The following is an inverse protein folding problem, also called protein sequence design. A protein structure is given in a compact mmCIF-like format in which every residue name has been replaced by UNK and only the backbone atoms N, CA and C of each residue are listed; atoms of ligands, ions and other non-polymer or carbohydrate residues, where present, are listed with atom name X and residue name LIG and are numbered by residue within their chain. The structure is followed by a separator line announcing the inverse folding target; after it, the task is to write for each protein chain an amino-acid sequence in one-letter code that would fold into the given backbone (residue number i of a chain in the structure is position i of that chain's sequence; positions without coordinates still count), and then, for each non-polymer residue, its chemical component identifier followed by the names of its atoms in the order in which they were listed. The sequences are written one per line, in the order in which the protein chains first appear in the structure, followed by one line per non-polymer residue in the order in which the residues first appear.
data_IF_973938164843
#
_entry.id   IF_973938164843
#
_cell.length_a   1.000
_cell.length_b   1.000
_cell.length_c   1.000
_cell.angle_alpha   90.00
_cell.angle_beta   90.00
_cell.angle_gamma   90.00
#
_symmetry.space_group_name_H-M   'P 1'
#
loop_
_entity.id
_entity.type
_entity.pdbx_description
1 polymer ?
#
# COMPACT_ATOMS: atom_id res chain seq x y z
N UNK A 1 -3.61 90.67 17.41
CA UNK A 1 -4.88 89.30 17.68
C UNK A 1 -5.21 88.43 16.82
N UNK A 2 -5.04 88.82 15.50
CA UNK A 2 -5.62 88.36 14.03
C UNK A 2 -5.28 87.04 13.36
N UNK A 3 -3.38 86.38 14.20
CA UNK A 3 -2.98 85.88 13.43
C UNK A 3 -3.19 84.40 14.34
N UNK A 4 -3.47 84.15 15.47
CA UNK A 4 -3.57 83.17 16.30
C UNK A 4 -5.06 82.54 16.49
N UNK A 5 -5.77 83.30 15.99
CA UNK A 5 -7.35 82.78 15.51
C UNK A 5 -7.15 82.29 14.22
N UNK A 6 -6.71 82.14 13.01
CA UNK A 6 -6.16 81.83 12.04
C UNK A 6 -5.39 80.09 12.24
N UNK A 7 -4.47 79.84 13.24
CA UNK A 7 -3.81 78.77 13.77
C UNK A 7 -4.78 77.94 14.53
N UNK A 8 -5.77 78.12 14.84
CA UNK A 8 -6.35 77.74 15.82
C UNK A 8 -8.05 77.28 14.97
N UNK A 9 -7.50 77.81 13.75
CA UNK A 9 -8.82 77.44 13.03
C UNK A 9 -8.20 76.18 11.86
N UNK A 10 -7.02 76.44 11.43
CA UNK A 10 -6.16 75.40 10.95
C UNK A 10 -6.21 74.32 11.74
N UNK A 11 -5.82 74.18 12.99
CA UNK A 11 -5.82 72.96 13.95
C UNK A 11 -7.43 72.18 14.06
N UNK A 12 -8.29 72.87 13.49
CA UNK A 12 -9.68 72.39 13.34
C UNK A 12 -10.20 71.54 12.03
N UNK A 13 -9.24 71.86 11.19
CA UNK A 13 -9.16 71.36 9.69
C UNK A 13 -8.78 69.66 10.05
N UNK A 14 -9.95 68.95 9.98
CA UNK A 14 -10.02 67.88 9.25
C UNK A 14 -9.22 66.37 10.08
N UNK A 15 -9.29 66.36 10.77
CA UNK A 15 -9.79 64.67 11.11
C UNK A 15 -11.13 64.00 10.60
N UNK A 16 -10.45 63.58 8.86
CA UNK A 16 -11.17 63.31 8.02
C UNK A 16 -11.01 62.24 9.00
N UNK A 17 -11.79 61.57 9.73
CA UNK A 17 -12.37 59.94 9.80
C UNK A 17 -12.39 59.53 8.08
N UNK A 18 -11.49 59.19 7.50
CA UNK A 18 -11.48 58.27 6.30
C UNK A 18 -12.65 56.99 6.55
N UNK A 19 -13.28 57.22 5.59
CA UNK A 19 -14.50 56.12 6.05
C UNK A 19 -13.57 54.92 5.65
N UNK A 20 -13.69 53.79 6.60
CA UNK A 20 -12.81 52.58 6.17
C UNK A 20 -13.30 51.73 5.00
N UNK A 21 -12.34 51.74 4.39
CA UNK A 21 -12.96 51.19 3.12
C UNK A 21 -13.89 49.70 3.23
N UNK A 22 -14.83 48.59 2.48
CA UNK A 22 -15.21 48.01 2.63
C UNK A 22 -14.11 46.42 2.55
N UNK A 23 -13.23 46.87 2.34
CA UNK A 23 -12.01 45.60 2.02
C UNK A 23 -11.50 45.94 3.72
N UNK A 24 -11.37 47.36 4.09
CA UNK A 24 -11.09 47.39 5.25
C UNK A 24 -12.16 46.66 7.16
N UNK A 25 -13.29 47.41 6.17
CA UNK A 25 -14.46 46.55 7.44
C UNK A 25 -14.18 44.99 7.21
N UNK A 26 -14.44 43.94 6.65
CA UNK A 26 -14.13 43.24 6.18
C UNK A 26 -13.08 42.20 7.14
N UNK A 27 -12.07 43.02 6.58
CA UNK A 27 -10.44 42.68 7.40
C UNK A 27 -10.75 42.80 9.00
N UNK A 28 -11.47 44.15 9.15
CA UNK A 28 -11.66 43.85 10.78
C UNK A 28 -11.86 43.27 11.16
N UNK A 29 -13.51 42.68 10.85
CA UNK A 29 -14.27 41.52 11.37
C UNK A 29 -13.82 40.75 11.02
N UNK A 30 -13.46 39.77 10.38
CA UNK A 30 -12.25 38.24 10.50
C UNK A 30 -12.00 38.55 11.40
N UNK A 31 -10.54 39.72 12.00
CA UNK A 31 -10.01 39.80 12.98
C UNK A 31 -10.56 39.94 14.45
N UNK A 32 -11.75 40.34 14.09
CA UNK A 32 -12.77 40.35 15.45
C UNK A 32 -13.23 38.73 15.87
N UNK A 33 -13.67 38.26 14.31
CA UNK A 33 -14.11 36.87 14.76
C UNK A 33 -12.77 35.74 15.37
N UNK A 34 -11.68 36.06 14.84
CA UNK A 34 -10.51 35.17 15.45
C UNK A 34 -9.99 35.46 16.51
N UNK A 35 -10.38 37.08 17.06
CA UNK A 35 -9.82 36.93 18.29
C UNK A 35 -11.02 36.34 19.09
N UNK A 36 -12.39 36.67 18.91
CA UNK A 36 -13.87 36.13 19.21
C UNK A 36 -13.46 34.83 19.84
N UNK A 37 -13.28 34.06 18.88
CA UNK A 37 -13.15 32.81 18.93
C UNK A 37 -11.99 32.27 19.69
N UNK A 38 -10.96 32.70 19.69
CA UNK A 38 -10.02 32.37 20.73
C UNK A 38 -9.91 33.22 21.91
N UNK A 39 -11.02 34.31 22.30
CA UNK A 39 -10.92 34.18 23.72
C UNK A 39 -12.78 33.75 24.34
N UNK A 40 -13.14 33.02 23.41
CA UNK A 40 -14.15 32.11 23.72
C UNK A 40 -15.54 33.13 23.93
N UNK A 41 -15.52 34.25 23.11
CA UNK A 41 -16.63 35.57 23.24
C UNK A 41 -17.44 35.14 22.44
N UNK A 42 -18.23 34.08 22.54
CA UNK A 42 -19.17 33.35 21.34
C UNK A 42 -20.23 34.57 20.74
N UNK A 43 -20.70 35.25 21.42
CA UNK A 43 -21.65 36.30 21.07
C UNK A 43 -21.19 37.76 20.19
N UNK A 44 -20.02 37.77 20.78
CA UNK A 44 -19.46 38.78 19.61
C UNK A 44 -19.08 37.64 18.41
N UNK A 45 -18.10 36.68 18.32
CA UNK A 45 -17.69 36.15 17.43
C UNK A 45 -19.32 35.80 16.26
N UNK A 46 -19.92 35.16 16.54
CA UNK A 46 -21.49 35.46 16.32
C UNK A 46 -21.95 36.78 15.49
N UNK A 47 -21.74 37.71 15.97
CA UNK A 47 -22.15 39.03 15.22
C UNK A 47 -20.95 39.13 13.60
N UNK A 48 -19.86 38.67 14.29
CA UNK A 48 -18.56 39.32 13.68
C UNK A 48 -18.94 38.41 12.00
N UNK A 49 -19.52 36.80 12.02
CA UNK A 49 -19.82 35.76 10.94
C UNK A 49 -21.11 35.89 10.80
N UNK A 50 -21.96 36.80 11.15
CA UNK A 50 -23.37 37.55 10.63
C UNK A 50 -23.00 38.65 9.53
N UNK A 51 -21.96 39.59 10.37
CA UNK A 51 -21.56 40.67 9.52
C UNK A 51 -21.17 40.16 8.10
N UNK A 52 -20.12 39.07 7.95
CA UNK A 52 -19.74 38.73 6.76
C UNK A 52 -20.52 37.94 6.04
N UNK A 53 -21.02 36.91 6.51
CA UNK A 53 -22.29 36.46 5.92
C UNK A 53 -23.25 37.32 5.05
N UNK A 54 -23.58 38.18 5.58
CA UNK A 54 -24.94 39.34 4.65
C UNK A 54 -23.89 39.57 4.05
N UNK A 55 -22.71 40.09 3.76
CA UNK A 55 -22.30 40.71 3.27
C UNK A 55 -20.65 40.13 1.39
N UNK A 56 -21.19 38.51 1.77
CA UNK A 56 -20.39 37.72 1.04
C UNK A 56 -20.69 37.96 -0.81
N UNK A 57 -22.07 37.99 -0.56
CA UNK A 57 -22.26 38.93 -2.50
C UNK A 57 -21.96 39.88 -2.92
N UNK A 58 -21.35 40.88 -1.26
CA UNK A 58 -20.46 42.44 -1.46
C UNK A 58 -18.90 41.99 -1.75
N UNK A 59 -18.26 40.26 -1.74
CA UNK A 59 -17.24 40.26 -1.50
C UNK A 59 -16.46 40.48 -0.40
N UNK A 60 -17.19 40.16 0.61
CA UNK A 60 -16.81 39.71 1.97
C UNK A 60 -15.97 38.60 1.77
N UNK A 61 -14.79 38.18 2.32
CA UNK A 61 -13.89 36.96 2.28
C UNK A 61 -14.52 36.04 3.29
N UNK A 62 -15.19 35.32 2.57
CA UNK A 62 -15.85 33.73 3.84
C UNK A 62 -16.37 32.71 2.54
N UNK A 63 -14.90 31.55 2.88
CA UNK A 63 -15.31 30.55 2.46
C UNK A 63 -16.13 29.93 3.07
N UNK A 64 -16.79 28.51 2.33
CA UNK A 64 -17.49 27.62 2.68
C UNK A 64 -17.55 26.88 4.23
N UNK A 65 -15.91 26.38 4.05
CA UNK A 65 -15.45 25.71 5.29
C UNK A 65 -15.27 26.43 6.16
N UNK A 66 -14.88 27.58 5.88
CA UNK A 66 -14.47 28.59 6.79
C UNK A 66 -15.96 28.82 7.93
N UNK A 67 -16.63 29.15 6.88
CA UNK A 67 -18.13 29.49 7.69
C UNK A 67 -19.02 27.98 8.20
N UNK A 68 -18.56 26.89 7.72
CA UNK A 68 -18.93 25.88 8.55
C UNK A 68 -18.15 25.56 9.48
N UNK A 69 -16.75 25.74 9.86
CA UNK A 69 -16.19 25.67 10.69
C UNK A 69 -16.29 26.34 11.72
N UNK A 70 -16.52 27.86 11.57
CA UNK A 70 -16.81 28.36 12.60
C UNK A 70 -18.24 28.13 13.20
N UNK A 71 -19.13 28.13 12.26
CA UNK A 71 -20.68 27.53 12.65
C UNK A 71 -20.62 26.38 13.54
N UNK A 72 -19.57 25.19 13.85
CA UNK A 72 -19.36 24.28 14.57
C UNK A 72 -18.60 25.07 15.97
N UNK A 73 -17.26 26.00 15.88
CA UNK A 73 -16.73 26.46 17.13
C UNK A 73 -18.44 27.36 17.77
N UNK A 74 -19.33 28.02 17.43
CA UNK A 74 -20.26 28.87 17.64
C UNK A 74 -21.36 27.32 18.48
N UNK A 75 -21.23 26.55 18.48
CA UNK A 75 -22.36 25.75 18.28
C UNK A 75 -23.61 25.75 18.17
N UNK A 76 -23.33 26.42 16.19
CA UNK A 76 -24.56 26.30 15.27
C UNK A 76 -24.39 25.12 14.36
N UNK A 77 -24.64 24.05 15.29
CA UNK A 77 -24.71 23.04 14.40
C UNK A 77 -26.05 22.21 13.48
N UNK A 78 -27.10 23.13 13.38
CA UNK A 78 -28.03 23.45 11.99
C UNK A 78 -27.55 24.34 10.95
N UNK A 79 -27.02 25.04 11.02
CA UNK A 79 -26.08 25.69 10.31
C UNK A 79 -25.23 25.06 10.04
N UNK A 80 -24.48 24.55 10.27
CA UNK A 80 -23.14 23.94 9.89
C UNK A 80 -23.65 22.85 9.26
N UNK A 81 -24.60 22.44 9.20
CA UNK A 81 -24.76 20.81 9.05
C UNK A 81 -25.79 21.67 7.34
N UNK A 82 -26.10 22.31 7.10
CA UNK A 82 -26.94 23.10 5.72
C UNK A 82 -25.93 23.20 5.06
N UNK A 83 -24.85 23.81 5.06
CA UNK A 83 -23.58 23.88 4.37
C UNK A 83 -22.74 22.57 4.00
N UNK A 84 -22.63 21.82 4.83
CA UNK A 84 -22.02 20.65 5.08
C UNK A 84 -22.17 19.32 4.69
N UNK A 85 -23.87 19.96 4.67
CA UNK A 85 -24.43 18.10 3.98
C UNK A 85 -24.41 18.79 2.07
N UNK A 86 -24.83 20.31 2.11
CA UNK A 86 -24.76 20.29 0.59
C UNK A 86 -23.80 20.03 -0.49
N UNK A 87 -22.58 20.51 0.13
CA UNK A 87 -21.06 20.15 -0.54
C UNK A 87 -20.83 18.61 -0.67
N UNK A 88 -21.31 17.65 0.92
CA UNK A 88 -21.33 16.47 0.25
C UNK A 88 -22.25 15.92 -0.76
N UNK A 89 -23.47 16.71 -1.21
CA UNK A 89 -24.27 16.37 -2.25
C UNK A 89 -23.67 16.29 -3.54
N UNK A 90 -22.96 17.91 -3.34
CA UNK A 90 -22.56 18.34 -4.80
C UNK A 90 -21.33 17.40 -5.12
N UNK A 91 -20.51 16.80 -4.36
CA UNK A 91 -19.37 15.94 -4.30
C UNK A 91 -20.06 14.85 -5.05
N UNK A 92 -21.47 13.51 -4.61
CA UNK A 92 -21.16 12.57 -4.21
C UNK A 92 -22.71 12.18 -5.09
N UNK A 93 -23.95 13.26 -5.02
CA UNK A 93 -25.01 12.92 -5.89
C UNK A 93 -25.07 13.21 -7.07
N UNK A 94 -24.69 12.18 -7.86
CA UNK A 94 -24.75 12.84 -9.44
C UNK A 94 -25.99 13.57 -9.58
N UNK A 95 -27.08 14.20 -9.12
CA UNK A 95 -27.73 14.53 -9.79
C UNK A 95 -28.51 15.75 -9.15
N UNK A 96 -27.59 15.81 -7.80
CA UNK A 96 -27.40 17.15 -7.81
C UNK A 96 -26.85 18.39 -8.34
N UNK A 97 -27.19 19.24 -8.26
CA UNK A 97 -26.53 20.29 -9.02
C UNK A 97 -26.30 21.61 -7.74
N UNK A 98 -25.65 22.30 -7.29
CA UNK A 98 -25.33 23.67 -6.28
C UNK A 98 -25.36 24.31 -6.97
N UNK A 99 -26.25 25.68 -6.09
CA UNK A 99 -26.40 26.89 -6.78
C UNK A 99 -24.57 27.72 -6.40
N UNK A 100 -24.49 28.02 -7.52
CA UNK A 100 -23.34 29.15 -7.61
C UNK A 100 -23.07 30.31 -6.92
N UNK A 101 -22.43 30.20 -5.52
CA UNK A 101 -22.09 31.19 -4.87
C UNK A 101 -20.59 31.93 -4.93
N UNK A 102 -20.45 33.31 -5.36
CA UNK A 102 -18.93 33.40 -5.58
C UNK A 102 -18.44 33.81 -4.14
N UNK A 103 -17.30 32.87 -3.83
CA UNK A 103 -17.25 32.96 -2.43
C UNK A 103 -15.30 33.31 -2.41
N UNK A 104 -14.81 34.28 -1.76
CA UNK A 104 -13.57 34.36 -1.78
C UNK A 104 -12.65 33.96 -0.26
N UNK A 105 -12.28 33.30 -0.93
CA UNK A 105 -10.97 32.73 -0.16
C UNK A 105 -9.83 33.01 0.44
N UNK A 106 -9.64 33.01 1.19
CA UNK A 106 -8.25 33.64 2.08
C UNK A 106 -7.72 33.27 3.33
N UNK A 107 -6.21 32.93 2.53
CA UNK A 107 -5.29 32.22 3.82
C UNK A 107 -4.58 33.32 4.84
N UNK A 108 -5.60 32.89 5.71
CA UNK A 108 -5.03 34.58 6.62
C UNK A 108 -4.88 34.08 8.17
N UNK A 109 -4.91 34.77 9.31
CA UNK A 109 -4.79 34.05 10.38
C UNK A 109 -6.47 33.11 11.33
N UNK A 110 -7.39 33.71 10.58
CA UNK A 110 -8.72 33.34 11.13
C UNK A 110 -8.56 31.82 9.80
N UNK A 111 -8.10 31.59 9.13
CA UNK A 111 -8.10 30.35 8.19
C UNK A 111 -7.46 29.62 9.23
N UNK A 112 -5.93 29.64 9.62
CA UNK A 112 -5.05 29.03 10.04
C UNK A 112 -5.58 28.66 11.17
N UNK A 113 -5.91 28.96 12.00
CA UNK A 113 -6.40 29.02 13.34
C UNK A 113 -7.62 28.32 13.51
N UNK A 114 -8.93 28.04 12.43
CA UNK A 114 -10.05 27.26 12.37
C UNK A 114 -9.11 25.64 11.84
N UNK A 115 -8.49 25.81 10.64
CA UNK A 115 -7.36 24.37 10.53
C UNK A 115 -6.95 23.71 11.67
N UNK A 116 -6.45 24.45 12.15
CA UNK A 116 -5.69 24.00 13.58
C UNK A 116 -6.41 23.25 14.50
N UNK A 117 -7.87 23.74 14.91
CA UNK A 117 -8.49 23.61 15.92
C UNK A 117 -9.77 22.70 15.75
N UNK A 118 -9.41 22.56 14.19
CA UNK A 118 -10.47 21.48 13.78
C UNK A 118 -9.56 20.09 12.89
N UNK A 119 -8.62 19.82 13.29
CA UNK A 119 -8.01 18.55 12.70
C UNK A 119 -8.55 17.40 12.79
N UNK A 120 -8.93 16.50 11.61
CA UNK A 120 -9.36 15.59 11.20
C UNK A 120 -8.92 14.43 12.07
N UNK A 121 -8.60 14.53 13.22
CA UNK A 121 -7.99 13.45 14.40
C UNK A 121 -9.01 12.61 14.88
N UNK A 122 -8.95 11.42 14.91
CA UNK A 122 -10.41 10.42 15.97
C UNK A 122 -10.29 11.18 17.34
N UNK A 123 -9.60 11.86 18.47
CA UNK A 123 -10.23 12.28 19.32
C UNK A 123 -11.21 13.65 19.16
N UNK A 124 -10.91 14.16 17.69
CA UNK A 124 -11.47 15.58 17.43
C UNK A 124 -12.67 15.17 17.27
N UNK A 125 -13.01 14.28 16.51
CA UNK A 125 -13.99 13.63 15.85
C UNK A 125 -15.23 13.19 16.84
N UNK A 126 -14.46 12.57 17.38
CA UNK A 126 -15.62 11.65 19.10
C UNK A 126 -15.74 13.02 19.92
N UNK A 127 -15.13 13.98 19.89
CA UNK A 127 -15.16 15.36 21.04
C UNK A 127 -16.41 15.67 20.20
N UNK A 128 -16.51 15.79 18.32
CA UNK A 128 -17.19 17.20 18.16
C UNK A 128 -18.37 15.91 18.05
N UNK A 129 -19.05 14.71 17.92
CA UNK A 129 -19.95 13.89 18.33
C UNK A 129 -20.49 14.07 19.39
N UNK A 130 -19.87 14.20 20.50
CA UNK A 130 -20.08 14.34 21.87
C UNK A 130 -21.00 15.96 21.81
N UNK A 131 -20.83 16.68 21.41
CA UNK A 131 -21.04 17.84 21.58
C UNK A 131 -22.25 18.03 20.27
N UNK A 132 -22.46 17.44 19.32
CA UNK A 132 -23.66 17.45 18.69
C UNK A 132 -24.19 16.31 19.17
N UNK A 133 -24.31 15.45 19.56
CA UNK A 133 -25.44 14.85 20.90
C UNK A 133 -25.96 15.51 21.91
N UNK A 134 -25.31 16.24 22.32
CA UNK A 134 -25.91 17.27 23.16
C UNK A 134 -26.44 18.44 22.60
N UNK A 135 -26.12 18.62 21.73
CA UNK A 135 -26.93 20.23 21.14
C UNK A 135 -28.80 19.80 21.13
N UNK A 136 -29.04 21.01 21.12
CA UNK A 136 -31.06 20.94 21.44
C UNK A 136 -31.52 20.29 19.53
N UNK A 137 -30.40 20.53 18.69
CA UNK A 137 -30.66 20.22 17.17
C UNK A 137 -31.61 18.50 16.53
N UNK A 138 -32.37 18.23 15.70
CA UNK A 138 -33.53 17.38 15.51
C UNK A 138 -32.12 16.14 15.26
N UNK A 139 -33.06 15.14 16.04
CA UNK A 139 -32.35 14.06 15.80
C UNK A 139 -31.82 13.31 14.74
N UNK A 140 -32.84 13.83 13.38
CA UNK A 140 -32.25 13.57 12.00
C UNK A 140 -30.94 14.19 11.44
N UNK A 141 -30.91 15.61 12.02
CA UNK A 141 -29.53 16.10 11.90
C UNK A 141 -28.30 15.88 12.52
N UNK A 142 -28.17 15.94 13.84
CA UNK A 142 -27.22 15.08 14.99
C UNK A 142 -26.58 14.05 14.26
N UNK A 143 -27.64 12.73 13.56
CA UNK A 143 -27.04 11.51 13.04
C UNK A 143 -26.50 11.85 11.31
N UNK A 144 -27.07 12.79 10.68
CA UNK A 144 -26.47 12.85 9.40
C UNK A 144 -25.11 13.74 9.54
N UNK A 145 -25.22 14.49 10.30
CA UNK A 145 -23.31 15.12 10.68
C UNK A 145 -22.40 14.28 11.10
N UNK A 146 -22.85 13.52 12.38
CA UNK A 146 -21.82 12.51 12.60
C UNK A 146 -21.60 11.62 11.08
N UNK A 147 -23.00 11.47 10.77
CA UNK A 147 -22.23 10.34 9.41
C UNK A 147 -21.54 10.61 8.67
N UNK A 148 -21.13 12.26 8.20
CA UNK A 148 -20.78 12.97 7.22
C UNK A 148 -19.31 13.69 7.97
N UNK A 149 -19.30 13.75 9.05
CA UNK A 149 -17.99 13.90 10.04
C UNK A 149 -16.84 12.61 9.94
N UNK A 150 -17.95 11.45 10.29
CA UNK A 150 -17.20 10.09 10.11
C UNK A 150 -16.68 9.79 8.80
N UNK A 151 -17.33 10.55 7.44
CA UNK A 151 -17.09 9.96 6.24
C UNK A 151 -15.97 11.08 5.88
N UNK A 152 -15.85 12.03 6.06
CA UNK A 152 -14.61 12.28 5.75
C UNK A 152 -13.28 11.79 6.96
N UNK A 153 -13.41 11.47 7.89
CA UNK A 153 -12.58 11.23 8.91
C UNK A 153 -12.38 9.42 8.15
N UNK A 154 -12.91 8.84 7.90
CA UNK A 154 -12.75 7.35 6.98
C UNK A 154 -12.36 7.50 5.31
N UNK A 155 -12.40 8.48 5.23
CA UNK A 155 -12.16 8.99 3.72
C UNK A 155 -11.50 10.12 3.29
N UNK A 156 -10.29 9.83 3.10
CA UNK A 156 -9.23 10.46 2.48
C UNK A 156 -9.77 10.98 0.98
N UNK A 157 -10.38 11.72 0.56
CA UNK A 157 -10.70 11.68 -0.65
C UNK A 157 -9.36 12.36 -1.86
N UNK A 158 -9.42 11.78 -2.67
CA UNK A 158 -8.44 12.27 -3.90
C UNK A 158 -9.04 12.22 -5.00
N UNK A 159 -9.19 13.42 -5.50
CA UNK A 159 -10.09 13.37 -7.22
C UNK A 159 -9.07 13.59 -7.84
N UNK A 160 -8.74 12.73 -8.67
CA UNK A 160 -8.33 12.65 -10.02
C UNK A 160 -9.16 12.74 -11.24
N UNK A 161 -8.62 13.98 -11.88
CA UNK A 161 -9.34 13.97 -13.19
C UNK A 161 -9.13 12.66 -14.56
N UNK A 162 -9.69 11.66 -14.85
CA UNK A 162 -9.05 10.60 -15.81
C UNK A 162 -10.52 10.71 -16.46
N UNK A 163 -9.94 11.46 -17.72
CA UNK A 163 -11.00 11.00 -19.49
C UNK A 163 -12.26 11.95 -19.11
N UNK A 164 -12.11 13.14 -18.54
CA UNK A 164 -12.86 14.18 -18.18
C UNK A 164 -14.32 13.29 -17.22
N UNK A 165 -13.71 12.46 -16.37
CA UNK A 165 -14.95 11.97 -15.55
C UNK A 165 -13.86 12.21 -13.90
N UNK A 166 -14.68 12.98 -13.01
CA UNK A 166 -13.92 12.73 -11.72
C UNK A 166 -13.50 11.49 -11.36
N UNK A 167 -12.53 10.79 -10.89
CA UNK A 167 -12.83 9.41 -10.01
C UNK A 167 -12.43 9.85 -8.54
N UNK A 168 -13.21 9.87 -7.51
CA UNK A 168 -13.32 9.74 -6.18
C UNK A 168 -12.40 8.39 -5.90
N UNK A 169 -11.39 8.60 -5.32
CA UNK A 169 -10.26 7.51 -5.03
C UNK A 169 -10.41 7.46 -2.94
N UNK A 170 -11.34 6.55 -2.80
CA UNK A 170 -11.96 6.61 -1.58
C UNK A 170 -10.33 6.21 -1.05
N UNK A 171 -9.73 6.85 -0.10
CA UNK A 171 -8.27 6.64 0.87
C UNK A 171 -9.00 5.92 2.46
N UNK A 172 -9.05 4.72 2.94
CA UNK A 172 -9.50 4.30 3.69
C UNK A 172 -8.34 4.67 5.08
N UNK A 173 -9.18 5.03 6.11
CA UNK A 173 -8.20 5.00 7.65
C UNK A 173 -8.03 3.73 8.18
N UNK A 174 -6.66 3.15 8.45
CA UNK A 174 -6.89 1.98 8.45
C UNK A 174 -7.75 1.44 9.70
N UNK A 175 -7.99 2.19 10.70
CA UNK A 175 -8.40 1.98 12.07
C UNK A 175 -9.96 1.43 11.57
N UNK A 176 -10.23 -0.06 11.64
CA UNK A 176 -11.20 -0.77 11.32
C UNK A 176 -12.43 -0.14 12.65
N UNK A 177 -11.87 0.03 13.87
CA UNK A 177 -13.31 0.53 14.52
C UNK A 177 -13.65 1.66 14.37
N UNK A 178 -13.31 2.60 13.75
CA UNK A 178 -13.81 3.52 12.91
C UNK A 178 -14.58 3.32 11.48
N UNK A 179 -14.07 2.67 10.45
CA UNK A 179 -14.97 2.17 9.75
C UNK A 179 -16.34 1.49 10.26
N UNK A 180 -16.26 0.63 11.32
CA UNK A 180 -17.33 -0.01 11.76
C UNK A 180 -18.12 1.03 12.53
N UNK A 181 -18.06 1.93 12.94
CA UNK A 181 -18.70 3.19 13.91
C UNK A 181 -18.98 4.04 12.35
N UNK A 182 -18.76 4.35 11.65
CA UNK A 182 -18.93 5.34 10.41
C UNK A 182 -20.41 3.91 9.28
N UNK A 183 -20.03 2.98 9.46
CA UNK A 183 -21.00 1.94 8.50
C UNK A 183 -22.15 1.67 9.49
N UNK A 184 -22.55 1.57 10.98
CA UNK A 184 -23.50 1.77 12.18
C UNK A 184 -24.23 2.99 12.20
N UNK A 185 -23.39 4.56 11.82
CA UNK A 185 -23.94 5.52 11.36
C UNK A 185 -25.21 5.59 10.15
N UNK A 186 -24.02 5.27 9.38
CA UNK A 186 -24.73 5.70 8.39
C UNK A 186 -25.85 4.39 7.80
N UNK A 187 -25.57 3.45 8.45
CA UNK A 187 -27.05 1.97 8.57
C UNK A 187 -28.33 2.90 8.94
N UNK A 188 -27.84 3.30 10.84
CA UNK A 188 -29.05 4.02 11.29
C UNK A 188 -29.51 5.16 10.50
N UNK A 189 -29.02 6.01 9.78
CA UNK A 189 -29.03 7.12 9.05
C UNK A 189 -30.50 6.72 7.76
N UNK A 190 -29.74 5.92 6.94
CA UNK A 190 -30.70 5.45 6.32
C UNK A 190 -31.82 4.58 6.37
N UNK A 191 -31.73 3.82 7.65
CA UNK A 191 -33.20 3.25 7.84
C UNK A 191 -33.98 4.01 8.54
N UNK A 192 -33.35 5.20 9.20
CA UNK A 192 -34.68 6.23 10.21
C UNK A 192 -35.06 7.30 9.35
N UNK A 193 -34.36 7.32 7.98
CA UNK A 193 -34.40 8.77 7.70
C UNK A 193 -34.66 8.51 5.74
N UNK A 194 -34.95 7.67 5.61
CA UNK A 194 -34.82 7.21 4.20
C UNK A 194 -35.50 7.83 3.15
N UNK A 195 -36.19 8.79 3.70
CA UNK A 195 -36.73 9.95 2.21
C UNK A 195 -35.99 11.00 2.23
N UNK A 196 -34.78 11.37 3.13
CA UNK A 196 -33.70 12.27 2.90
C UNK A 196 -33.08 12.21 2.00
N UNK A 197 -32.76 13.30 1.37
CA UNK A 197 -31.95 13.65 0.26
C UNK A 197 -30.60 13.24 0.43
N UNK A 198 -30.25 13.09 1.50
CA UNK A 198 -28.81 12.30 1.75
C UNK A 198 -28.59 10.83 2.21
N UNK A 199 -30.13 10.16 2.35
CA UNK A 199 -30.19 8.59 2.21
C UNK A 199 -29.69 7.84 1.20
N UNK A 200 -29.95 8.23 0.09
CA UNK A 200 -30.18 7.26 -1.68
C UNK A 200 -28.77 7.48 -1.74
N UNK A 201 -27.38 8.67 -1.82
CA UNK A 201 -26.29 8.21 -2.44
C UNK A 201 -25.65 7.95 -1.61
N UNK A 202 -25.78 8.10 -0.07
CA UNK A 202 -25.06 7.38 0.88
C UNK A 202 -24.97 5.93 1.01
N UNK A 203 -26.34 5.13 0.78
CA UNK A 203 -27.03 4.00 0.61
C UNK A 203 -25.82 3.45 -0.80
N UNK A 204 -26.12 4.08 -1.76
CA UNK A 204 -25.56 3.30 -3.27
C UNK A 204 -23.96 3.17 -3.29
N UNK A 205 -23.30 4.49 -2.52
CA UNK A 205 -22.20 4.40 -2.82
C UNK A 205 -21.07 3.96 -1.80
N UNK A 206 -21.80 3.89 -0.35
CA UNK A 206 -21.15 3.83 0.63
C UNK A 206 -21.24 2.42 1.37
N UNK A 207 -22.60 1.97 1.59
CA UNK A 207 -22.38 0.71 2.22
C UNK A 207 -21.81 -0.78 1.70
N UNK A 208 -22.00 -0.62 0.85
CA UNK A 208 -22.03 -1.89 0.21
C UNK A 208 -20.23 -1.99 0.19
N UNK A 209 -19.34 -0.85 -0.58
CA UNK A 209 -17.96 -1.12 -0.31
C UNK A 209 -17.65 -1.14 1.20
N UNK A 210 -17.86 -0.40 1.95
CA UNK A 210 -17.68 -0.52 3.30
C UNK A 210 -17.10 -1.81 4.24
N UNK A 211 -18.69 -2.04 3.77
CA UNK A 211 -19.28 -3.77 4.32
C UNK A 211 -18.14 -4.44 3.64
N UNK A 212 -18.05 -4.50 2.67
CA UNK A 212 -17.19 -5.65 1.86
C UNK A 212 -15.36 -5.62 2.32
N UNK A 213 -15.18 -4.07 2.45
CA UNK A 213 -13.76 -3.72 2.39
C UNK A 213 -13.61 -4.31 4.64
N UNK A 214 -14.69 -3.77 5.33
CA UNK A 214 -14.52 -4.77 6.54
C UNK A 214 -14.52 -6.06 6.56
N UNK A 215 -15.39 -6.41 6.07
CA UNK A 215 -15.82 -8.40 6.19
C UNK A 215 -13.74 -8.95 5.57
N UNK A 216 -13.61 -8.51 4.64
CA UNK A 216 -12.47 -8.89 4.25
C UNK A 216 -11.09 -8.13 4.89
N UNK A 217 -11.01 -7.58 5.91
CA UNK A 217 -10.11 -7.07 6.84
C UNK A 217 -10.64 -7.79 8.18
N UNK A 218 -11.57 -8.45 8.53
CA UNK A 218 -12.39 -9.52 9.72
C UNK A 218 -12.19 -10.73 9.27
N UNK A 219 -12.16 -11.15 8.25
CA UNK A 219 -11.61 -12.45 7.61
C UNK A 219 -10.29 -12.31 7.60
N UNK A 220 -9.89 -11.38 7.37
CA UNK A 220 -7.98 -11.47 7.37
C UNK A 220 -7.44 -11.94 8.98
N UNK A 221 -8.19 -10.84 10.00
CA UNK A 221 -7.77 -10.82 11.11
C UNK A 221 -8.18 -12.49 11.88
N UNK A 222 -9.00 -12.92 11.04
CA UNK A 222 -9.66 -14.39 12.20
C UNK A 222 -9.26 -15.92 11.39
N UNK A 223 -9.03 -15.59 10.08
CA UNK A 223 -8.36 -16.55 9.50
C UNK A 223 -6.96 -16.16 8.65
N UNK A 224 -5.76 -16.27 9.45
CA UNK A 224 -4.49 -15.58 8.62
C UNK A 224 -4.32 -16.91 7.33
N UNK A 225 -4.40 -18.15 7.61
CA UNK A 225 -4.26 -19.36 7.32
C UNK A 225 -5.03 -19.93 5.87
N UNK A 226 -6.23 -19.50 5.67
CA UNK A 226 -7.17 -19.04 4.68
C UNK A 226 -7.58 -18.68 3.95
N UNK A 227 -6.43 -17.54 4.06
CA UNK A 227 -6.00 -16.10 3.31
C UNK A 227 -4.99 -16.69 2.28
N UNK A 228 -5.15 -17.23 1.36
CA UNK A 228 -3.97 -17.39 0.31
C UNK A 228 -3.61 -16.30 -0.25
N UNK A 229 -2.16 -15.77 -0.06
CA UNK A 229 -1.16 -14.93 -0.20
C UNK A 229 -0.87 -15.08 -1.88
N UNK A 230 -1.76 -15.05 -2.89
CA UNK A 230 -1.27 -14.75 -3.98
C UNK A 230 -0.95 -13.49 -4.21
N UNK A 231 0.35 -13.06 -4.22
CA UNK A 231 1.06 -11.68 -4.29
C UNK A 231 2.27 -11.76 -5.22
N UNK A 232 2.41 -10.70 -6.13
CA UNK A 232 3.35 -10.50 -6.80
C UNK A 232 5.08 -10.44 -6.26
N UNK A 233 6.44 -10.75 -6.94
CA UNK A 233 7.05 -10.12 -6.25
C UNK A 233 8.78 -10.35 -6.92
N UNK A 234 9.99 -9.99 -6.31
CA UNK A 234 11.00 -10.02 -6.94
C UNK A 234 11.91 -10.85 -5.56
N UNK A 235 12.48 -12.20 -5.44
CA UNK A 235 12.85 -13.18 -4.53
C UNK A 235 14.64 -12.74 -4.78
N UNK A 236 15.44 -13.00 -4.05
CA UNK A 236 16.72 -12.99 -4.20
C UNK A 236 17.20 -14.32 -2.92
N UNK A 237 17.63 -15.41 -3.25
CA UNK A 237 18.26 -16.66 -2.82
C UNK A 237 19.18 -16.89 -2.39
N UNK A 238 19.98 -17.17 -1.44
CA UNK A 238 21.12 -18.27 -1.55
C UNK A 238 21.41 -18.91 -0.64
N UNK A 239 21.96 -20.26 -0.86
CA UNK A 239 21.85 -21.37 -0.40
C UNK A 239 22.73 -21.95 0.01
N UNK A 240 23.04 -23.23 0.83
CA UNK A 240 23.92 -24.10 1.06
C UNK A 240 22.99 -25.35 0.80
N UNK A 241 23.94 -26.54 0.47
CA UNK A 241 22.94 -27.77 0.14
C UNK A 241 23.92 -28.93 -0.03
N UNK A 242 23.26 -30.39 -0.51
CA UNK A 242 23.88 -31.45 -0.65
C UNK A 242 23.36 -31.93 -1.45
N UNK A 243 23.62 -33.07 -2.32
CA UNK A 243 23.54 -33.91 -3.74
C UNK A 243 23.75 -35.01 -3.60
N UNK A 244 22.99 -35.84 -4.23
CA UNK A 244 23.90 -37.05 -4.95
C UNK A 244 23.32 -37.61 -6.51
N UNK A 245 23.49 -38.46 -7.09
CA UNK A 245 23.38 -39.02 -8.33
C UNK A 245 23.01 -40.65 -8.35
N UNK A 246 21.82 -40.69 -9.30
CA UNK A 246 21.52 -42.01 -9.57
C UNK A 246 21.35 -42.64 -11.13
N UNK A 247 21.03 -43.33 -11.51
CA UNK A 247 20.92 -43.84 -12.60
C UNK A 247 22.89 -44.57 -13.25
N UNK A 248 22.40 -44.76 -14.39
CA UNK A 248 23.77 -45.57 -14.91
C UNK A 248 24.68 -44.40 -15.05
N UNK A 249 24.77 -43.11 -15.08
CA UNK A 249 25.94 -42.36 -14.47
C UNK A 249 26.63 -42.53 -13.14
N UNK A 250 25.47 -42.98 -12.54
CA UNK A 250 26.49 -43.62 -10.84
C UNK A 250 27.50 -44.50 -10.71
N UNK A 251 27.60 -45.54 -11.77
CA UNK A 251 28.42 -46.33 -11.89
C UNK A 251 29.87 -45.91 -12.71
N UNK A 252 29.62 -44.84 -13.41
CA UNK A 252 30.73 -44.41 -13.96
C UNK A 252 31.00 -43.18 -13.09
N UNK A 253 30.18 -42.46 -12.50
CA UNK A 253 31.09 -40.73 -11.93
C UNK A 253 30.62 -41.20 -10.68
N UNK A 254 31.57 -40.42 -9.88
CA UNK A 254 31.82 -40.03 -8.24
C UNK A 254 30.56 -38.83 -8.38
N UNK A 255 29.99 -38.73 -7.26
CA UNK A 255 29.68 -36.99 -6.92
C UNK A 255 29.56 -36.87 -5.48
N UNK A 256 30.16 -35.74 -5.55
CA UNK A 256 30.73 -35.67 -4.03
C UNK A 256 30.18 -33.95 -3.80
N UNK A 257 29.39 -33.86 -2.53
CA UNK A 257 29.39 -32.25 -2.55
C UNK A 257 30.47 -31.91 -1.20
N UNK A 258 31.21 -30.84 -2.14
CA UNK A 258 31.76 -30.30 -0.99
C UNK A 258 31.05 -28.41 -0.98
N UNK A 259 30.40 -28.83 0.10
CA UNK A 259 29.57 -26.97 0.28
C UNK A 259 28.95 -26.45 -0.43
N UNK A 260 28.49 -26.88 -1.46
CA UNK A 260 27.58 -26.16 -2.57
C UNK A 260 26.92 -24.70 -2.56
N UNK A 261 27.00 -23.62 -3.13
CA UNK A 261 26.49 -22.76 -2.81
C UNK A 261 25.48 -22.33 -4.07
N UNK A 262 24.11 -22.37 -4.01
CA UNK A 262 22.79 -21.69 -4.83
C UNK A 262 22.62 -20.25 -4.75
N UNK A 263 23.08 -19.94 -5.95
CA UNK A 263 22.25 -18.58 -5.78
C UNK A 263 20.85 -18.62 -6.76
N UNK A 264 19.72 -17.67 -6.16
CA UNK A 264 18.25 -18.04 -7.28
C UNK A 264 17.94 -16.93 -6.89
N UNK A 265 17.47 -16.38 -8.20
CA UNK A 265 16.46 -15.21 -8.39
C UNK A 265 15.36 -15.46 -8.61
N UNK A 266 14.07 -14.78 -8.23
CA UNK A 266 12.51 -15.43 -8.50
C UNK A 266 12.17 -14.68 -8.53
N UNK A 267 11.12 -14.58 -9.69
CA UNK A 267 9.66 -13.33 -10.33
C UNK A 267 8.90 -14.04 -10.42
N UNK A 268 7.91 -13.12 -9.72
CA UNK A 268 6.60 -13.93 -9.00
C UNK A 268 5.32 -12.99 -9.42
N UNK A 269 4.69 -13.50 -10.03
CA UNK A 269 3.29 -12.67 -10.94
C UNK A 269 1.86 -13.94 -10.46
N UNK A 270 0.76 -13.61 -9.25
CA UNK A 270 0.16 -14.31 -9.07
C UNK A 270 0.44 -15.44 -7.67
N UNK A 271 0.43 -16.85 -8.95
CA UNK A 271 0.38 -17.81 -8.47
C UNK A 271 1.56 -18.62 -9.60
N UNK A 272 2.45 -18.02 -10.11
CA UNK A 272 3.58 -17.99 -11.50
C UNK A 272 4.71 -17.79 -11.05
N UNK A 273 5.77 -18.66 -10.83
CA UNK A 273 6.85 -17.89 -10.11
C UNK A 273 7.93 -18.62 -11.45
N UNK A 274 9.05 -17.50 -11.99
CA UNK A 274 9.81 -17.74 -12.91
C UNK A 274 11.10 -17.65 -12.06
N UNK A 275 11.93 -18.84 -11.81
CA UNK A 275 13.08 -18.64 -10.85
C UNK A 275 14.42 -19.16 -11.99
N UNK A 276 15.49 -17.86 -11.74
CA UNK A 276 16.62 -18.58 -12.46
C UNK A 276 17.74 -19.14 -11.19
N UNK A 277 18.56 -19.86 -11.51
CA UNK A 277 19.42 -20.35 -10.52
C UNK A 277 20.78 -20.59 -11.24
N UNK A 278 21.74 -20.20 -9.92
CA UNK A 278 23.32 -20.67 -10.49
C UNK A 278 23.81 -21.23 -9.45
N UNK A 279 24.48 -22.34 -9.58
CA UNK A 279 24.78 -23.42 -8.15
C UNK A 279 26.64 -23.58 -8.87
N UNK A 280 27.32 -23.47 -7.87
CA UNK A 280 28.54 -24.01 -7.83
C UNK A 280 28.90 -24.68 -6.74
N UNK A 281 30.47 -25.68 -7.09
CA UNK A 281 30.80 -26.03 -5.39
C UNK A 281 30.92 -27.73 -5.30
N UNK A 282 29.98 -28.00 -6.43
CA UNK A 282 29.90 -29.87 -6.21
C UNK A 282 31.22 -30.05 -7.57
N UNK A 283 31.29 -31.47 -6.72
CA UNK A 283 33.07 -31.94 -6.97
C UNK A 283 32.33 -33.46 -7.85
N UNK A 284 32.69 -33.77 -9.20
CA UNK A 284 32.32 -34.59 -9.67
C UNK A 284 34.00 -35.54 -10.11
N UNK A 285 33.99 -36.52 -9.91
CA UNK A 285 35.14 -37.68 -10.30
C UNK A 285 34.48 -38.48 -11.12
N UNK A 286 35.41 -39.38 -11.51
CA UNK A 286 35.55 -40.66 -12.32
C UNK A 286 35.29 -41.90 -11.03
N UNK A 287 35.02 -42.87 -11.43
CA UNK A 287 34.68 -44.32 -10.68
C UNK A 287 35.61 -45.07 -11.52
N UNK A 288 36.98 -45.51 -11.38
CA UNK A 288 37.95 -45.84 -11.96
C UNK A 288 37.42 -47.27 -11.87
N UNK A 289 37.04 -48.01 -10.39
CA UNK A 289 36.35 -49.14 -10.33
C UNK A 289 36.02 -49.73 -11.60
N UNK A 290 34.82 -49.32 -12.01
CA UNK A 290 34.17 -49.75 -13.22
C UNK A 290 34.42 -48.88 -14.42
N UNK A 291 35.54 -48.51 -14.70
CA UNK A 291 35.88 -48.63 -15.95
C UNK A 291 37.05 -49.12 -16.50
N UNK A 292 36.76 -49.27 -17.56
CA UNK A 292 38.01 -50.55 -18.31
C UNK A 292 38.62 -49.18 -19.56
N UNK A 293 39.57 -48.61 -18.51
CA UNK A 293 40.48 -47.30 -19.12
C UNK A 293 41.98 -47.70 -18.85
N UNK A 294 42.87 -47.56 -19.71
CA UNK A 294 44.35 -47.44 -19.09
C UNK A 294 44.49 -46.03 -19.02
N UNK A 295 44.80 -46.11 -17.54
CA UNK A 295 44.98 -44.67 -17.22
C UNK A 295 46.24 -44.25 -17.36
N UNK A 296 47.40 -44.84 -18.06
CA UNK A 296 48.75 -44.05 -18.75
C UNK A 296 48.16 -43.51 -19.77
N UNK A 297 47.45 -44.10 -20.76
CA UNK A 297 46.92 -43.42 -22.37
C UNK A 297 45.81 -42.42 -21.90
N UNK A 298 45.17 -42.04 -21.04
CA UNK A 298 44.56 -41.13 -20.60
C UNK A 298 45.41 -40.09 -19.57
N UNK A 299 46.54 -40.19 -18.74
CA UNK A 299 47.53 -39.39 -18.48
C UNK A 299 48.25 -38.56 -19.48
N UNK A 300 48.54 -39.68 -20.65
CA UNK A 300 49.43 -39.08 -21.98
C UNK A 300 48.91 -37.56 -23.15
N UNK A 301 47.41 -38.65 -22.67
CA UNK A 301 46.01 -37.28 -23.46
C UNK A 301 46.32 -36.06 -22.80
N UNK A 302 46.93 -35.63 -21.76
CA UNK A 302 46.44 -34.49 -20.95
C UNK A 302 44.60 -34.27 -20.28
N UNK A 303 44.63 -35.52 -19.97
CA UNK A 303 43.22 -35.76 -19.16
C UNK A 303 43.42 -36.17 -17.62
N UNK A 304 43.00 -35.37 -16.54
CA UNK A 304 43.03 -35.35 -15.61
C UNK A 304 42.82 -36.35 -14.84
N UNK A 305 43.68 -37.74 -14.83
CA UNK A 305 42.98 -39.17 -14.41
C UNK A 305 43.15 -39.01 -12.84
N UNK A 306 43.33 -37.85 -11.97
CA UNK A 306 43.32 -37.95 -10.79
C UNK A 306 42.44 -36.85 -10.39
N UNK A 307 41.92 -36.24 -11.18
CA UNK A 307 40.77 -34.64 -11.30
C UNK A 307 39.08 -35.18 -10.15
N UNK A 308 39.06 -34.84 -9.26
CA UNK A 308 38.01 -34.31 -8.44
C UNK A 308 37.77 -32.86 -9.13
N UNK A 309 36.45 -32.82 -9.60
CA UNK A 309 36.27 -31.72 -10.14
C UNK A 309 35.34 -30.83 -9.99
N UNK A 310 35.71 -29.01 -9.64
CA UNK A 310 34.28 -28.30 -10.04
C UNK A 310 33.56 -28.34 -10.88
N UNK A 311 32.36 -28.03 -10.44
CA UNK A 311 31.16 -28.45 -11.41
C UNK A 311 30.27 -27.53 -10.98
N UNK A 312 29.17 -26.43 -11.89
CA UNK A 312 28.91 -25.55 -11.74
C UNK A 312 27.22 -25.94 -12.74
N UNK A 313 26.08 -25.49 -12.40
CA UNK A 313 24.77 -25.40 -13.23
C UNK A 313 23.93 -24.25 -13.22
N UNK A 314 23.78 -23.81 -14.61
CA UNK A 314 22.47 -22.69 -14.67
C UNK A 314 21.54 -23.78 -15.22
N UNK A 315 19.97 -22.58 -14.73
CA UNK A 315 19.27 -23.22 -15.07
C UNK A 315 17.88 -21.86 -15.11
N UNK A 316 16.59 -22.25 -15.36
CA UNK A 316 15.15 -21.58 -15.27
C UNK A 316 14.17 -22.66 -15.32
N UNK A 317 13.16 -21.87 -14.37
CA UNK A 317 12.24 -22.95 -13.71
C UNK A 317 10.90 -22.10 -13.97
N UNK A 318 9.90 -22.78 -14.25
CA UNK A 318 8.50 -22.25 -13.72
C UNK A 318 7.98 -23.10 -13.08
N UNK A 319 7.50 -22.26 -11.49
CA UNK A 319 7.00 -22.65 -10.49
C UNK A 319 5.57 -22.13 -10.24
N UNK A 320 4.58 -22.91 -10.06
CA UNK A 320 3.73 -22.52 -9.47
C UNK A 320 3.41 -22.74 -7.80
N UNK A 321 2.59 -21.80 -7.47
CA UNK A 321 2.66 -21.67 -5.85
C UNK A 321 1.27 -22.46 -5.16
N UNK A 322 1.36 -23.49 -4.86
CA UNK A 322 0.04 -24.64 -4.72
C UNK A 322 -0.70 -23.97 -3.37
N UNK A 323 0.61 -23.28 -2.10
CA UNK A 323 -0.30 -23.24 -1.11
C UNK A 323 0.82 -21.60 -0.97
N UNK A 324 -0.10 -20.75 -0.14
CA UNK A 324 0.66 -19.50 0.19
C UNK A 324 -0.18 -18.97 1.57
N UNK A 325 1.03 -19.06 2.56
CA UNK A 325 0.07 -18.34 3.43
C UNK A 325 0.89 -17.54 4.19
N UNK A 326 0.80 -16.40 5.46
CA UNK A 326 1.69 -15.94 6.17
C UNK A 326 3.10 -16.61 6.49
N UNK A 327 3.21 -18.05 6.72
CA UNK A 327 4.55 -18.06 7.49
C UNK A 327 4.48 -19.39 6.50
N UNK A 328 4.00 -19.92 5.38
CA UNK A 328 4.37 -21.28 4.12
C UNK A 328 4.19 -20.78 3.24
N UNK A 329 5.00 -21.26 2.30
CA UNK A 329 4.91 -21.28 0.36
C UNK A 329 5.18 -22.51 0.12
N UNK A 330 4.40 -23.16 -0.34
CA UNK A 330 4.67 -24.28 -1.25
C UNK A 330 5.09 -24.37 -2.97
N UNK A 331 5.81 -24.65 -3.29
CA UNK A 331 5.63 -23.93 -4.81
C UNK A 331 6.22 -25.32 -5.45
N UNK A 332 5.34 -25.77 -6.78
CA UNK A 332 6.04 -27.41 -6.93
C UNK A 332 6.09 -26.40 -8.38
N UNK A 333 7.50 -26.98 -9.46
CA UNK A 333 8.48 -26.67 -10.30
C UNK A 333 8.37 -27.34 -11.11
N UNK A 334 8.93 -26.89 -12.44
CA UNK A 334 9.73 -27.80 -13.73
C UNK A 334 10.14 -26.81 -14.55
N UNK A 335 11.26 -26.96 -15.41
CA UNK A 335 12.39 -26.58 -15.74
C UNK A 335 13.13 -26.74 -16.79
N UNK A 336 14.70 -25.76 -17.51
CA UNK A 336 15.45 -27.15 -18.00
C UNK A 336 16.92 -26.06 -16.71
N UNK A 337 18.03 -27.14 -17.10
CA UNK A 337 19.14 -26.76 -16.61
C UNK A 337 20.43 -26.87 -17.28
N UNK A 338 21.49 -26.48 -17.07
CA UNK A 338 22.44 -26.98 -17.72
C UNK A 338 23.53 -27.27 -17.03
N UNK A 339 24.64 -28.33 -16.77
CA UNK A 339 25.38 -28.72 -16.24
C UNK A 339 26.64 -29.13 -16.76
N UNK A 340 28.24 -28.16 -16.16
CA UNK A 340 28.81 -27.34 -16.88
C UNK A 340 30.04 -28.03 -16.02
N UNK A 341 31.24 -28.81 -16.56
CA UNK A 341 32.28 -29.11 -15.86
C UNK A 341 33.41 -28.52 -16.38
N UNK A 342 34.22 -27.96 -15.26
CA UNK A 342 35.01 -26.59 -15.74
C UNK A 342 36.49 -28.14 -16.29
N UNK A 343 37.11 -29.11 -16.44
CA UNK A 343 38.13 -29.55 -17.21
C UNK A 343 37.99 -30.84 -17.38
N UNK A 344 36.33 -31.49 -17.37
CA UNK A 344 36.18 -33.07 -18.13
C UNK A 344 35.87 -32.49 -19.74
N UNK A 345 37.09 -32.63 -20.21
CA UNK A 345 37.54 -32.44 -21.63
C UNK A 345 36.56 -33.31 -22.67
N UNK A 346 35.75 -34.66 -22.17
CA UNK A 346 35.07 -35.69 -22.44
C UNK A 346 33.95 -35.95 -22.66
N UNK A 347 33.41 -34.74 -22.06
CA UNK A 347 31.98 -34.72 -21.30
C UNK A 347 31.30 -33.85 -21.68
N UNK A 348 29.87 -34.16 -22.76
CA UNK A 348 29.51 -33.11 -23.65
C UNK A 348 27.69 -32.72 -22.71
N UNK A 349 27.62 -31.90 -22.77
CA UNK A 349 26.59 -31.07 -22.08
C UNK A 349 25.12 -31.01 -22.38
N UNK A 350 24.43 -32.09 -21.90
CA UNK A 350 22.68 -31.74 -22.29
C UNK A 350 22.46 -31.00 -21.35
N UNK A 351 21.18 -30.29 -21.96
CA UNK A 351 20.18 -30.16 -21.42
C UNK A 351 19.42 -30.75 -20.59
N UNK A 352 19.40 -30.90 -19.36
CA UNK A 352 18.88 -31.50 -18.32
C UNK A 352 17.24 -31.06 -18.39
N UNK A 353 16.03 -31.75 -18.26
CA UNK A 353 14.81 -31.90 -17.06
C UNK A 353 15.08 -31.76 -15.82
N UNK A 354 13.87 -30.28 -15.38
CA UNK A 354 14.39 -30.04 -13.60
C UNK A 354 13.32 -30.37 -13.25
N UNK A 355 12.69 -30.82 -12.38
CA UNK A 355 11.71 -31.14 -12.00
C UNK A 355 11.66 -30.44 -10.03
N UNK A 356 10.67 -29.62 -9.14
CA UNK A 356 10.98 -29.69 -7.91
C UNK A 356 10.24 -29.32 -6.86
N UNK A 357 10.68 -28.96 -5.80
CA UNK A 357 9.42 -27.71 -5.09
C UNK A 357 10.43 -27.37 -3.96
N UNK A 358 9.67 -25.91 -3.85
CA UNK A 358 10.03 -24.47 -2.73
C UNK A 358 9.07 -24.47 -1.87
N UNK A 359 9.62 -24.86 -0.88
CA UNK A 359 9.11 -24.69 0.71
C UNK A 359 9.51 -23.65 1.27
N UNK A 360 8.44 -22.72 1.53
CA UNK A 360 9.54 -21.19 2.47
C UNK A 360 9.08 -20.95 3.68
N UNK A 361 9.48 -21.07 4.56
CA UNK A 361 8.88 -20.33 6.21
C UNK A 361 9.24 -18.85 5.89
N UNK A 362 8.59 -17.93 6.13
CA UNK A 362 8.15 -17.06 6.14
C UNK A 362 8.44 -16.55 8.01
N UNK A 363 9.82 -16.20 8.58
CA UNK A 363 9.72 -15.61 10.02
C UNK A 363 9.81 -14.29 10.00
N UNK A 364 9.97 -13.17 8.92
CA UNK A 364 9.77 -12.10 9.41
C UNK A 364 9.04 -11.68 7.73
N UNK A 365 7.41 -11.22 7.95
CA UNK A 365 7.05 -10.35 6.83
C UNK A 365 6.32 -8.55 7.30
N UNK A 366 6.74 -7.86 6.31
CA UNK A 366 6.45 -6.76 6.65
C UNK A 366 5.30 -5.85 6.10
N UNK A 367 3.92 -5.61 7.05
CA UNK A 367 2.72 -5.42 6.82
C UNK A 367 2.71 -4.31 5.77
N UNK A 368 2.50 -4.49 4.53
CA UNK A 368 1.97 -3.32 3.38
C UNK A 368 0.92 -2.47 4.08
N UNK A 369 0.97 -1.19 3.67
CA UNK A 369 0.37 -0.01 4.78
C UNK A 369 -0.85 0.51 3.50
N UNK A 370 -0.92 -0.49 2.20
CA UNK A 370 -1.55 -0.37 1.45
C UNK A 370 -2.23 -1.71 0.11
N UNK A 371 -2.78 -1.36 -0.03
CA UNK A 371 -3.28 -2.79 -1.26
C UNK A 371 -2.58 -2.46 -2.47
N UNK A 372 -1.59 -3.39 -2.67
CA UNK A 372 -0.73 -2.80 -3.86
C UNK A 372 0.42 -2.39 -3.47
N UNK A 373 0.92 -1.63 -1.99
CA UNK A 373 2.25 -1.12 -1.58
C UNK A 373 3.35 -2.30 -1.55
N UNK A 374 4.71 -2.12 -2.32
CA UNK A 374 5.33 -3.19 -2.16
C UNK A 374 5.41 -3.65 -0.70
N UNK A 375 5.76 -4.85 0.03
CA UNK A 375 6.60 -4.74 1.17
C UNK A 375 7.70 -5.82 0.59
N UNK A 376 8.30 -5.86 2.34
CA UNK A 376 9.31 -7.17 2.07
C UNK A 376 9.34 -8.15 3.05
N UNK A 377 9.57 -9.26 2.66
CA UNK A 377 9.72 -10.85 3.33
C UNK A 377 11.01 -11.29 3.48
N UNK A 378 11.70 -11.79 4.91
CA UNK A 378 12.81 -12.66 4.96
C UNK A 378 12.12 -14.40 5.35
N UNK A 379 12.71 -15.15 4.94
CA UNK A 379 12.14 -16.76 4.78
C UNK A 379 13.06 -17.14 4.44
N UNK A 380 13.26 -18.61 4.94
CA UNK A 380 14.11 -19.75 5.18
C UNK A 380 13.47 -20.59 4.21
N UNK A 381 14.40 -20.94 2.88
CA UNK A 381 13.42 -21.94 1.71
C UNK A 381 14.39 -23.31 1.74
N UNK A 382 13.67 -24.53 1.97
CA UNK A 382 13.85 -25.89 1.63
C UNK A 382 13.64 -25.88 0.13
N UNK A 383 14.92 -26.47 -0.65
CA UNK A 383 14.56 -26.44 -2.21
C UNK A 383 15.18 -28.14 -2.13
N UNK A 384 14.33 -28.38 -3.25
CA UNK A 384 14.51 -29.89 -3.48
C UNK A 384 14.54 -30.12 -4.98
N UNK A 385 15.94 -29.86 -5.76
CA UNK A 385 15.67 -30.34 -7.29
C UNK A 385 16.59 -32.17 -7.62
N UNK A 386 15.01 -32.17 -8.79
CA UNK A 386 15.61 -33.35 -9.82
C UNK A 386 15.81 -33.10 -10.98
N UNK A 387 17.21 -33.11 -11.67
CA UNK A 387 17.75 -33.23 -12.86
C UNK A 387 17.58 -34.50 -13.85
N UNK A 388 17.04 -34.40 -14.64
CA UNK A 388 17.02 -35.73 -15.51
C UNK A 388 17.66 -35.18 -16.70
N UNK A 389 18.46 -36.25 -17.01
CA UNK A 389 19.15 -35.98 -18.62
C UNK A 389 19.93 -37.19 -18.72
N UNK A 390 21.40 -36.92 -19.86
CA UNK A 390 21.87 -37.93 -20.30
C UNK A 390 23.49 -37.22 -19.99
N UNK A 391 24.13 -38.06 -19.59
CA UNK A 391 26.09 -37.16 -19.77
C UNK A 391 26.57 -38.37 -20.74
N UNK A 392 27.25 -38.15 -21.72
CA UNK A 392 28.10 -38.06 -22.81
C UNK A 392 29.93 -38.83 -22.59
N UNK A 393 30.16 -39.92 -21.97
CA UNK A 393 31.50 -39.97 -21.56
C UNK A 393 32.17 -41.05 -22.10
N UNK A 394 33.67 -40.31 -23.23
CA UNK A 394 34.25 -41.12 -24.49
C UNK A 394 35.45 -41.80 -23.31
N UNK A 395 35.58 -41.43 -22.11
CA UNK A 395 36.54 -42.59 -21.71
C UNK A 395 36.10 -43.50 -20.39
N UNK A 396 35.17 -43.87 -20.08
CA UNK A 396 34.61 -44.93 -19.10
C UNK A 396 33.62 -45.54 -20.32
N UNK A 397 33.00 -45.48 -21.55
CA UNK A 397 31.84 -45.83 -21.69
C UNK A 397 31.67 -45.49 -23.51
N UNK A 398 33.11 -45.51 -24.09
CA UNK A 398 33.09 -45.63 -25.82
C UNK A 398 32.10 -43.95 -26.02
N UNK A 399 32.01 -43.28 -25.56
CA UNK A 399 31.31 -41.95 -26.17
C UNK A 399 30.07 -42.31 -26.05
N UNK A 400 29.37 -43.77 -25.48
CA UNK A 400 27.63 -43.51 -25.65
C UNK A 400 27.36 -43.02 -24.06
N UNK A 401 26.21 -42.76 -24.62
CA UNK A 401 25.08 -41.44 -23.69
C UNK A 401 24.60 -42.83 -22.89
N UNK A 402 25.09 -42.15 -21.07
CA UNK A 402 23.97 -43.02 -19.99
C UNK A 402 23.04 -42.03 -19.22
N UNK A 403 22.01 -42.76 -18.48
CA UNK A 403 21.13 -42.31 -17.93
C UNK A 403 21.75 -41.21 -16.69
N UNK A 404 21.12 -40.21 -16.14
CA UNK A 404 21.70 -39.53 -14.93
C UNK A 404 20.55 -38.73 -14.31
N UNK A 405 20.49 -38.98 -13.27
CA UNK A 405 19.56 -38.13 -12.66
C UNK A 405 19.92 -37.96 -11.06
N UNK A 406 20.08 -36.55 -11.17
CA UNK A 406 20.76 -35.71 -9.80
C UNK A 406 19.80 -34.93 -8.92
N UNK A 407 19.70 -35.90 -7.70
CA UNK A 407 19.01 -35.27 -6.24
C UNK A 407 19.95 -33.88 -5.94
N UNK A 408 19.54 -32.61 -5.44
CA UNK A 408 19.83 -31.95 -5.15
C UNK A 408 18.88 -31.36 -4.06
N UNK A 409 19.31 -31.09 -2.68
CA UNK A 409 18.78 -30.63 -1.56
C UNK A 409 19.25 -29.81 -0.86
N UNK A 410 18.72 -28.17 -1.11
CA UNK A 410 19.12 -26.80 -0.48
C UNK A 410 18.52 -26.19 0.39
N UNK A 411 19.12 -25.21 1.35
CA UNK A 411 18.57 -24.72 2.58
C UNK A 411 19.34 -23.38 2.31
N UNK A 412 18.47 -22.45 2.37
CA UNK A 412 18.55 -20.95 2.04
C UNK A 412 17.87 -20.04 2.92
N UNK A 413 18.97 -18.90 2.67
CA UNK A 413 18.09 -17.80 3.15
C UNK A 413 17.67 -17.02 1.85
N UNK A 414 16.08 -16.26 1.92
CA UNK A 414 15.85 -15.24 0.93
C UNK A 414 15.34 -14.37 1.50
N UNK A 415 15.66 -13.00 0.48
CA UNK A 415 14.61 -11.88 1.07
C UNK A 415 13.58 -11.38 -0.58
N UNK A 416 12.77 -11.42 -0.47
CA UNK A 416 12.06 -10.91 -1.06
C UNK A 416 10.92 -9.56 -1.04
N UNK A 417 10.77 -8.84 -2.10
CA UNK A 417 9.99 -7.84 -2.40
C UNK A 417 8.40 -8.33 -3.12
N UNK A 418 7.52 -8.15 -1.88
CA UNK A 418 6.34 -8.67 -2.12
C UNK A 418 4.96 -7.79 -2.21
#
# INVERSE_FOLDING_TARGET
MKLRILFLLFLFSVVAFSQPSKKELYDRARDVLRKSLESRDLDRAGEALDYLKTNVENGAPLSEVEEYLVNLELGRFEDALIFYGEIHRDIFDKNYTRPVVSRIETEDLLNRYLLRTNQMEKQNIDSLCVRIDASEERQEYKLLHKTLVYLDFVTAHSSTTQNGNDIVVLNYNEELSSIEEFLALMKKYIEEYPYSDHAKYLKDLFVEPYQKYLDEQKQFKQDPWGQKYYTGGFGFYLYTGFGFMTGEASDYLKYETDSPIIIGLDFRVKRFDLSLFWSFGYITGYNFNKCDVDLKRMSSQGANVFGREGSWAVGASLGFVAYDSRYLRVEPFAGISSLMYDHLASTTLVPEFMLGNNVDFRFYAAQPSSVGNMSYSFLLRFRYMLHVGSVKEHCCNNGKDFSAVRHSFAFGIGAELW
#
